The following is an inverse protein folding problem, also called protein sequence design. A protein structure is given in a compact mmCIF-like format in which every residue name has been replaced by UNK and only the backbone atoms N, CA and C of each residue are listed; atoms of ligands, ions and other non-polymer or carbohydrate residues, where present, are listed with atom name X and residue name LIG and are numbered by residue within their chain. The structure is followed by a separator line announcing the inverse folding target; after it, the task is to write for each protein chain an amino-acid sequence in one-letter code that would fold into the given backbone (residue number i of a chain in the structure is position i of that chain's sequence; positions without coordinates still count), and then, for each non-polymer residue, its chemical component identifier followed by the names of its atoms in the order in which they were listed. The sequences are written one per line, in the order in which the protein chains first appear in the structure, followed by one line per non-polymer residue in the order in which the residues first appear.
data_IF_655197901522
#
_entry.id   IF_655197901522
#
_cell.length_a   1.000
_cell.length_b   1.000
_cell.length_c   1.000
_cell.angle_alpha   90.00
_cell.angle_beta   90.00
_cell.angle_gamma   90.00
#
_symmetry.space_group_name_H-M   'P 1'
#
loop_
_entity.id
_entity.type
_entity.pdbx_description
1 polymer ?
#
# COMPACT_ATOMS: atom_id res chain seq x y z
N UNK A 1 13.05 -16.27 8.19
CA UNK A 1 11.40 -16.30 7.78
C UNK A 1 10.54 -16.01 8.35
N UNK A 2 10.05 -14.76 8.74
CA UNK A 2 9.50 -14.15 9.57
C UNK A 2 7.80 -14.65 8.74
N UNK A 3 7.04 -15.13 9.83
CA UNK A 3 5.78 -15.62 9.49
C UNK A 3 4.88 -14.43 8.93
N UNK A 4 4.45 -13.75 8.00
CA UNK A 4 3.55 -12.69 8.14
C UNK A 4 2.52 -12.72 8.79
N UNK A 5 2.04 -12.13 10.43
CA UNK A 5 0.62 -12.11 10.16
C UNK A 5 -0.51 -12.06 9.79
N UNK A 6 -1.22 -12.63 9.37
CA UNK A 6 -2.17 -12.51 8.56
C UNK A 6 -3.36 -12.13 9.24
N UNK A 7 -3.38 -10.86 9.79
CA UNK A 7 -4.63 -10.04 10.34
C UNK A 7 -5.74 -9.75 9.29
N UNK A 8 -6.97 -10.41 9.36
CA UNK A 8 -8.22 -9.43 8.56
C UNK A 8 -9.59 -9.11 10.06
N UNK A 9 -10.20 -8.21 9.54
CA UNK A 9 -11.65 -7.67 10.75
C UNK A 9 -12.57 -7.90 9.72
N UNK A 10 -13.64 -8.62 10.31
CA UNK A 10 -15.18 -8.96 9.88
C UNK A 10 -16.19 -8.76 10.73
N UNK A 11 -17.00 -8.44 9.93
CA UNK A 11 -18.51 -8.27 10.71
C UNK A 11 -18.78 -9.78 10.58
N UNK A 12 -19.83 -10.30 11.68
CA UNK A 12 -20.80 -11.75 11.29
C UNK A 12 -22.37 -11.01 11.12
N UNK A 13 -23.39 -12.22 10.39
CA UNK A 13 -24.77 -11.95 10.52
C UNK A 13 -25.62 -10.96 11.59
N UNK A 14 -24.93 -11.10 13.19
CA UNK A 14 -25.57 -10.79 14.00
C UNK A 14 -24.45 -9.43 14.69
N UNK A 15 -24.12 -8.44 13.44
CA UNK A 15 -22.94 -7.31 13.35
C UNK A 15 -21.97 -7.33 14.89
N UNK A 16 -21.73 -8.83 15.04
CA UNK A 16 -20.53 -9.04 16.18
C UNK A 16 -18.89 -8.99 15.31
N UNK A 17 -18.32 -8.01 16.01
CA UNK A 17 -16.87 -7.84 15.09
C UNK A 17 -16.40 -8.66 15.63
N UNK A 18 -14.82 -9.39 14.64
CA UNK A 18 -14.29 -10.33 15.07
C UNK A 18 -12.96 -9.48 14.53
N UNK A 19 -11.46 -10.67 14.62
CA UNK A 19 -10.50 -10.55 14.26
C UNK A 19 -10.40 -12.21 13.70
N UNK A 20 -9.48 -12.27 12.50
CA UNK A 20 -8.99 -13.51 12.48
C UNK A 20 -7.32 -13.12 12.00
N UNK A 21 -6.58 -13.74 13.17
CA UNK A 21 -5.19 -13.75 13.11
C UNK A 21 -4.84 -15.35 13.10
N UNK A 22 -4.46 -15.38 11.94
CA UNK A 22 -3.51 -16.75 11.46
C UNK A 22 -4.11 -18.24 11.98
N UNK A 23 -5.34 -18.04 11.16
CA UNK A 23 -6.53 -19.06 11.28
C UNK A 23 -7.34 -19.29 12.14
N UNK A 24 -7.14 -18.47 13.00
CA UNK A 24 -8.53 -18.56 14.38
C UNK A 24 -9.06 -17.30 14.27
N UNK A 25 -10.46 -17.28 14.26
CA UNK A 25 -11.17 -15.94 14.23
C UNK A 25 -11.34 -16.22 15.83
N UNK A 26 -11.33 -14.92 16.19
CA UNK A 26 -11.61 -14.55 18.46
C UNK A 26 -12.99 -13.41 17.97
N UNK A 27 -13.72 -13.72 18.95
CA UNK A 27 -15.02 -12.67 18.68
C UNK A 27 -14.28 -11.46 19.56
N UNK A 28 -14.27 -10.12 18.78
CA UNK A 28 -13.69 -8.79 19.86
C UNK A 28 -14.49 -8.01 20.67
N UNK A 29 -15.87 -7.55 19.68
CA UNK A 29 -17.03 -6.74 20.30
C UNK A 29 -18.28 -7.74 20.28
N UNK A 30 -19.41 -7.94 21.11
CA UNK A 30 -20.70 -8.03 21.15
C UNK A 30 -21.70 -7.38 20.76
N UNK A 31 -21.49 -6.01 20.35
CA UNK A 31 -21.79 -4.71 19.56
C UNK A 31 -21.27 -4.59 18.07
N UNK A 32 -22.09 -3.40 17.22
CA UNK A 32 -21.72 -3.11 16.20
C UNK A 32 -20.49 -2.28 16.59
N UNK A 33 -19.66 -2.06 16.12
CA UNK A 33 -18.42 -1.54 16.13
C UNK A 33 -18.53 -0.14 15.20
N UNK A 34 -18.03 0.93 15.24
CA UNK A 34 -18.09 2.56 14.05
C UNK A 34 -17.51 1.88 12.93
N UNK A 35 -16.35 1.72 12.98
CA UNK A 35 -15.37 1.60 12.08
C UNK A 35 -14.10 0.36 12.43
N UNK A 36 -13.96 0.03 11.43
CA UNK A 36 -12.27 -0.69 11.91
C UNK A 36 -11.78 -0.57 10.54
N UNK A 37 -10.13 -0.49 10.40
CA UNK A 37 -9.36 -0.92 9.52
C UNK A 37 -8.20 -1.93 10.04
N UNK A 38 -7.85 -2.56 8.76
CA UNK A 38 -6.72 -3.49 9.03
C UNK A 38 -5.25 -3.30 8.40
N UNK A 39 -4.21 -3.28 9.07
CA UNK A 39 -3.46 -3.85 8.29
C UNK A 39 -2.49 -5.07 8.76
N UNK A 40 -0.96 -5.64 8.32
CA UNK A 40 -0.44 -7.02 8.33
C UNK A 40 -0.52 -7.13 10.13
N UNK A 41 0.20 -6.15 10.61
CA UNK A 41 0.57 -6.31 11.82
C UNK A 41 -0.85 -5.96 12.93
N UNK A 42 -1.88 -5.07 12.63
CA UNK A 42 -2.71 -4.53 13.78
C UNK A 42 -3.71 -4.32 12.73
N UNK A 43 -5.03 -4.28 13.86
CA UNK A 43 -6.49 -3.79 13.41
C UNK A 43 -6.70 -2.97 14.03
N UNK A 44 -6.95 -1.54 13.96
CA UNK A 44 -7.74 -0.50 14.93
C UNK A 44 -8.96 -0.40 14.75
N UNK A 45 -9.92 0.10 15.32
CA UNK A 45 -11.42 -0.05 15.45
C UNK A 45 -12.14 0.85 16.85
N UNK A 46 -13.18 1.44 16.23
CA UNK A 46 -13.67 1.98 17.67
C UNK A 46 -14.90 1.52 17.59
N UNK A 47 -15.14 1.33 18.80
CA UNK A 47 -16.43 0.35 19.10
C UNK A 47 -17.63 1.26 19.72
N UNK A 48 -18.71 0.37 19.87
CA UNK A 48 -19.76 1.19 19.67
C UNK A 48 -19.77 1.76 21.06
N UNK A 49 -19.12 2.10 22.21
CA UNK A 49 -18.89 3.21 23.40
C UNK A 49 -18.23 4.11 22.68
N UNK A 50 -17.32 4.60 21.45
CA UNK A 50 -16.22 5.21 20.85
C UNK A 50 -15.35 5.16 21.19
N UNK A 51 -15.12 4.02 22.03
CA UNK A 51 -13.45 3.76 22.35
C UNK A 51 -12.42 3.45 21.21
N UNK A 52 -11.47 4.14 21.31
CA UNK A 52 -10.45 3.48 20.48
C UNK A 52 -9.64 2.62 20.62
N UNK A 53 -9.31 1.71 19.76
CA UNK A 53 -8.70 0.27 20.39
C UNK A 53 -7.82 -0.29 19.28
N UNK A 54 -6.78 -0.79 19.27
CA UNK A 54 -6.01 -1.70 18.46
C UNK A 54 -5.72 -3.05 19.09
N UNK A 55 -5.75 -4.01 18.14
CA UNK A 55 -5.19 -5.62 18.65
C UNK A 55 -3.85 -5.67 17.68
N UNK A 56 -2.94 -5.88 18.51
CA UNK A 56 -1.45 -5.78 18.09
C UNK A 56 -0.83 -7.24 19.04
N UNK A 57 -0.21 -7.85 17.96
CA UNK A 57 0.36 -9.52 18.82
C UNK A 57 -0.67 -10.28 19.79
N UNK A 58 -1.86 -10.48 19.39
CA UNK A 58 -2.75 -11.17 19.94
C UNK A 58 -3.38 -10.58 21.14
N UNK A 59 -3.00 -9.17 21.71
CA UNK A 59 -3.65 -8.30 22.23
C UNK A 59 -4.76 -7.21 22.22
N UNK A 60 -5.66 -6.85 22.65
CA UNK A 60 -6.65 -5.90 22.71
C UNK A 60 -5.96 -4.91 23.47
N UNK A 61 -5.74 -3.49 22.98
CA UNK A 61 -4.86 -2.33 23.51
C UNK A 61 -5.68 -1.07 23.68
N UNK A 62 -6.79 -0.25 24.82
CA UNK A 62 -7.48 0.57 24.09
C UNK A 62 -6.62 1.53 24.10
N UNK A 63 -6.49 2.68 23.63
CA UNK A 63 -5.90 3.75 23.51
C UNK A 63 -6.46 5.22 23.39
N UNK A 64 -7.54 5.15 22.79
CA UNK A 64 -8.36 6.34 23.22
C UNK A 64 -9.85 6.28 24.02
N UNK A 65 -10.13 7.19 24.79
CA UNK A 65 -11.79 6.80 25.19
C UNK A 65 -12.86 7.61 24.39
N UNK A 66 -12.51 8.91 23.96
CA UNK A 66 -13.43 9.55 22.93
C UNK A 66 -12.73 10.41 22.15
N UNK A 67 -13.30 10.88 21.51
CA UNK A 67 -12.39 11.99 20.23
C UNK A 67 -11.78 11.58 19.46
N UNK A 68 -11.58 10.38 19.07
CA UNK A 68 -10.71 9.80 17.83
C UNK A 68 -11.88 10.54 16.63
N UNK A 69 -10.86 11.27 16.07
CA UNK A 69 -11.59 11.94 14.64
C UNK A 69 -11.25 11.27 13.33
N UNK A 70 -10.24 10.86 12.85
CA UNK A 70 -9.82 10.07 12.10
C UNK A 70 -8.58 9.01 12.30
N UNK A 71 -8.28 7.82 11.85
CA UNK A 71 -7.22 6.89 12.05
C UNK A 71 -7.34 5.86 10.99
N UNK A 72 -5.94 5.60 10.62
CA UNK A 72 -5.31 4.84 9.81
C UNK A 72 -4.89 3.54 9.90
N UNK A 73 -4.81 2.40 9.70
CA UNK A 73 -3.89 1.32 9.70
C UNK A 73 -2.66 1.33 8.37
N UNK A 74 -1.44 0.95 8.57
CA UNK A 74 -0.66 0.66 7.27
C UNK A 74 -0.18 -0.92 8.02
N UNK A 75 0.92 -1.23 7.21
CA UNK A 75 1.33 -2.66 7.42
C UNK A 75 1.69 -2.47 9.24
N UNK A 76 2.14 -1.96 9.84
CA UNK A 76 3.09 -2.00 11.02
C UNK A 76 2.85 -0.65 11.70
N UNK A 77 2.01 0.73 11.41
CA UNK A 77 1.81 1.26 12.16
C UNK A 77 -0.20 2.05 11.82
N UNK A 78 -0.56 2.84 13.26
CA UNK A 78 -1.82 3.16 13.44
C UNK A 78 -1.51 4.58 13.59
N UNK A 79 -1.72 5.39 12.35
CA UNK A 79 -1.71 6.84 12.47
C UNK A 79 -3.15 7.57 12.86
N UNK A 80 -3.76 8.24 13.35
CA UNK A 80 -4.62 8.69 14.10
C UNK A 80 -4.54 9.84 14.70
N UNK A 81 -5.78 10.59 14.54
CA UNK A 81 -6.34 11.97 14.98
C UNK A 81 -6.90 12.08 16.09
N UNK A 82 -6.52 12.51 17.58
CA UNK A 82 -7.19 12.73 18.72
C UNK A 82 -7.14 14.06 19.07
N UNK A 83 -8.84 14.62 18.89
CA UNK A 83 -8.57 16.25 19.59
C UNK A 83 -7.48 16.92 17.88
N UNK A 84 -6.85 17.64 18.78
CA UNK A 84 -5.95 18.52 17.55
C UNK A 84 -4.30 18.04 17.34
N UNK A 85 -4.56 16.75 17.92
CA UNK A 85 -3.13 16.02 17.90
C UNK A 85 -2.69 15.22 17.08
N UNK A 86 -2.02 15.00 16.11
CA UNK A 86 -1.58 13.67 15.25
C UNK A 86 -0.65 12.52 15.92
N UNK A 87 -0.93 11.19 15.89
CA UNK A 87 -0.50 10.37 17.12
C UNK A 87 0.11 9.44 15.91
N UNK A 88 0.93 8.50 16.38
CA UNK A 88 1.41 7.22 16.15
C UNK A 88 0.92 6.24 17.15
N UNK A 89 0.83 5.09 16.20
CA UNK A 89 1.02 3.81 17.55
C UNK A 89 1.78 2.87 16.52
N UNK A 90 2.83 2.51 16.87
CA UNK A 90 3.96 1.73 16.85
C UNK A 90 4.91 0.98 17.68
N UNK A 91 4.43 -0.37 17.24
CA UNK A 91 4.62 -1.81 18.19
C UNK A 91 4.50 -1.32 19.86
N UNK A 92 3.43 -1.54 19.82
CA UNK A 92 2.80 -1.18 21.30
C UNK A 92 3.13 0.17 21.98
N UNK A 93 3.95 1.21 20.96
CA UNK A 93 3.84 2.27 21.89
C UNK A 93 3.05 3.52 21.15
N UNK A 94 2.12 4.54 21.86
CA UNK A 94 1.74 5.80 21.14
C UNK A 94 3.15 6.74 21.36
N UNK A 95 3.04 7.09 20.08
CA UNK A 95 3.74 8.53 20.33
C UNK A 95 2.94 9.75 19.62
N UNK A 96 3.01 11.22 20.65
CA UNK A 96 2.37 12.37 19.77
C UNK A 96 3.73 12.70 18.81
N UNK A 97 2.86 13.09 17.14
CA UNK A 97 4.02 13.63 16.30
C UNK A 97 3.55 15.03 16.33
N UNK A 98 2.55 15.92 16.10
CA UNK A 98 2.48 17.32 15.97
C UNK A 98 0.74 17.96 16.80
N UNK A 99 1.23 18.91 17.04
CA UNK A 99 -0.03 19.83 17.57
C UNK A 99 -0.83 20.54 16.28
N UNK A 100 -2.11 20.35 16.12
CA UNK A 100 -2.80 21.28 15.05
C UNK A 100 -2.04 20.57 13.55
N UNK A 101 -2.24 19.31 13.14
CA UNK A 101 -2.06 18.65 11.73
C UNK A 101 -2.54 19.37 10.67
N UNK A 102 -1.92 20.32 9.90
CA UNK A 102 -2.47 20.25 8.86
C UNK A 102 -1.76 19.30 7.43
N UNK A 103 -1.07 19.33 7.60
CA UNK A 103 -0.15 18.45 6.45
C UNK A 103 0.60 17.63 7.00
N UNK A 104 0.09 16.44 6.34
CA UNK A 104 0.80 14.56 6.71
C UNK A 104 0.44 13.68 5.83
N UNK A 105 1.37 13.01 5.75
CA UNK A 105 1.29 11.68 4.65
C UNK A 105 2.08 10.43 5.51
N UNK A 106 1.69 9.42 5.07
CA UNK A 106 1.85 8.18 5.92
C UNK A 106 2.18 6.72 4.98
N UNK A 107 2.93 6.12 5.63
CA UNK A 107 3.44 4.66 5.33
C UNK A 107 3.55 3.60 5.96
N UNK A 108 3.96 2.43 5.58
CA UNK A 108 4.48 1.47 6.43
C UNK A 108 5.12 1.51 7.27
N UNK A 109 5.95 2.40 7.19
CA UNK A 109 7.33 3.19 8.44
C UNK A 109 7.61 4.23 8.40
N UNK A 110 6.67 5.20 7.72
CA UNK A 110 7.24 6.34 8.41
C UNK A 110 5.62 7.44 8.42
N UNK A 111 5.96 8.54 8.74
CA UNK A 111 4.99 9.72 8.75
C UNK A 111 5.68 10.44 8.90
N UNK A 112 5.34 11.50 7.21
CA UNK A 112 6.09 12.77 6.58
C UNK A 112 4.40 13.63 7.60
N UNK A 113 4.98 15.22 8.38
CA UNK A 113 4.47 15.89 8.61
C UNK A 113 5.05 17.54 8.70
N UNK A 114 4.13 18.34 8.77
CA UNK A 114 4.50 19.38 8.87
C UNK A 114 4.48 20.03 10.23
N UNK A 115 5.44 20.79 11.02
CA UNK A 115 4.83 21.48 11.94
C UNK A 115 5.28 23.05 11.78
N UNK A 116 4.35 23.89 12.22
CA UNK A 116 4.35 24.77 11.99
C UNK A 116 4.69 25.90 13.11
N UNK A 117 5.10 25.43 14.24
CA UNK A 117 5.53 25.78 15.42
C UNK A 117 7.10 25.83 15.57
N UNK A 118 7.88 24.54 14.60
CA UNK A 118 8.86 24.71 14.60
C UNK A 118 9.50 24.84 13.42
N UNK A 119 8.84 25.07 12.22
CA UNK A 119 8.39 25.39 10.67
C UNK A 119 9.37 24.64 9.75
N UNK A 120 9.49 22.91 10.35
CA UNK A 120 9.99 21.75 9.68
C UNK A 120 8.60 20.86 9.39
N UNK A 121 9.42 20.28 8.02
CA UNK A 121 8.65 19.19 7.62
C UNK A 121 10.23 18.25 8.32
N UNK A 122 8.91 17.18 9.37
CA UNK A 122 9.37 16.14 10.11
C UNK A 122 8.72 14.74 9.41
N UNK A 123 9.95 13.97 9.93
CA UNK A 123 9.35 12.55 9.81
C UNK A 123 9.78 11.55 10.91
N UNK A 124 8.44 11.10 11.51
CA UNK A 124 8.57 9.82 12.08
C UNK A 124 9.19 8.81 11.33
N UNK A 125 10.63 8.19 12.16
CA UNK A 125 10.64 6.83 11.45
C UNK A 125 11.80 6.27 12.32
N UNK A 126 11.14 4.88 12.41
CA UNK A 126 11.63 4.51 13.90
C UNK A 126 12.34 4.66 15.18
N UNK A 127 10.75 5.20 16.03
CA UNK A 127 10.93 5.69 16.90
C UNK A 127 11.63 7.60 17.18
N UNK A 128 11.81 7.97 15.78
CA UNK A 128 12.23 9.39 16.22
C UNK A 128 11.35 10.09 15.13
N UNK A 129 11.26 11.28 15.63
CA UNK A 129 11.30 12.73 14.62
C UNK A 129 12.43 13.40 13.97
N UNK A 130 12.34 13.34 13.21
CA UNK A 130 13.56 13.93 12.03
C UNK A 130 13.30 14.77 10.88
N UNK A 131 13.95 16.51 11.35
CA UNK A 131 13.65 17.49 10.82
C UNK A 131 14.22 17.09 9.03
N UNK A 132 13.33 16.91 8.10
CA UNK A 132 13.94 16.45 6.56
C UNK A 132 13.63 18.07 5.82
N UNK A 133 13.25 19.32 5.89
CA UNK A 133 13.50 20.61 5.56
C UNK A 133 13.05 21.76 5.78
N UNK A 134 13.25 22.27 6.61
CA UNK A 134 13.21 23.63 6.70
C UNK A 134 12.39 24.49 6.33
N UNK A 135 11.21 25.22 6.44
CA UNK A 135 9.79 26.22 5.83
C UNK A 135 10.16 27.32 6.39
N UNK A 136 11.30 28.23 6.54
CA UNK A 136 11.68 29.41 6.96
C UNK A 136 10.68 29.88 7.34
N UNK A 137 9.62 30.68 6.15
CA UNK A 137 8.51 30.96 5.84
C UNK A 137 7.38 30.50 5.87
N UNK A 138 7.40 29.76 4.79
CA UNK A 138 6.11 28.74 4.40
C UNK A 138 6.62 27.36 4.81
N UNK A 139 5.73 26.20 4.34
CA UNK A 139 5.89 24.82 4.08
C UNK A 139 6.73 24.50 3.28
N UNK A 140 8.27 23.83 3.05
CA UNK A 140 9.19 23.62 3.00
C UNK A 140 9.43 22.74 1.17
N UNK A 141 8.31 22.72 1.27
CA UNK A 141 8.50 21.66 -0.34
C UNK A 141 7.07 21.94 -1.25
N UNK A 142 7.36 22.32 -2.38
CA UNK A 142 6.72 22.28 -3.68
C UNK A 142 5.70 21.41 -3.76
N UNK A 143 6.09 20.27 -3.97
CA UNK A 143 5.34 19.08 -3.78
C UNK A 143 6.14 17.77 -2.95
N UNK A 144 5.01 16.73 -2.25
CA UNK A 144 5.60 15.56 -1.53
C UNK A 144 4.78 14.78 -1.92
N UNK A 145 5.29 13.12 -1.44
CA UNK A 145 5.20 11.54 -1.94
C UNK A 145 5.63 10.80 -0.44
N UNK A 146 5.10 10.30 -0.41
CA UNK A 146 5.33 9.36 0.82
C UNK A 146 4.77 8.00 0.47
N UNK A 147 5.77 7.41 0.57
CA UNK A 147 5.96 5.62 -0.11
C UNK A 147 6.28 4.87 1.40
N UNK A 148 6.13 3.40 1.50
CA UNK A 148 5.76 2.86 2.67
C UNK A 148 6.86 2.99 3.48
N UNK A 149 7.92 3.61 3.13
CA UNK A 149 9.75 3.30 3.66
C UNK A 149 10.11 4.77 3.27
N UNK A 150 9.85 5.60 2.94
CA UNK A 150 10.27 7.03 2.13
C UNK A 150 9.39 8.16 2.17
N UNK A 151 10.17 9.08 2.25
CA UNK A 151 9.42 10.18 1.94
C UNK A 151 10.33 11.23 0.52
N UNK A 152 9.66 11.46 -0.40
CA UNK A 152 10.23 12.27 -1.41
C UNK A 152 9.00 13.61 -1.77
N UNK A 153 9.88 14.62 -1.83
CA UNK A 153 9.67 15.94 -1.79
C UNK A 153 10.65 16.96 -2.99
N UNK A 154 9.76 17.96 -3.57
CA UNK A 154 10.35 18.36 -4.67
C UNK A 154 10.83 19.98 -3.36
N UNK A 155 11.90 19.93 -3.14
CA UNK A 155 12.28 21.46 -2.01
C UNK A 155 11.93 22.78 -3.02
N UNK A 156 12.01 24.32 -2.06
CA UNK A 156 12.11 25.18 -2.93
C UNK A 156 12.80 25.46 -3.43
N UNK A 157 14.08 25.20 -3.35
CA UNK A 157 15.03 25.26 -4.83
C UNK A 157 15.03 24.29 -5.87
N UNK A 158 13.95 23.31 -6.36
CA UNK A 158 13.40 22.60 -7.28
C UNK A 158 14.22 21.23 -7.09
N UNK A 159 15.23 20.93 -6.17
CA UNK A 159 15.92 19.72 -6.03
C UNK A 159 14.66 18.69 -5.51
N UNK A 160 15.12 17.32 -6.45
CA UNK A 160 14.08 16.50 -6.16
C UNK A 160 15.07 15.68 -4.65
N UNK A 161 14.18 16.06 -3.34
CA UNK A 161 15.08 15.43 -2.17
C UNK A 161 14.43 13.94 -1.37
N UNK A 162 15.11 12.86 -1.19
CA UNK A 162 14.22 11.83 -0.95
C UNK A 162 15.32 11.12 0.21
N UNK A 163 14.31 11.34 1.35
CA UNK A 163 14.39 10.99 2.81
C UNK A 163 14.07 9.29 2.93
N UNK A 164 15.44 8.36 2.96
CA UNK A 164 15.22 6.86 3.18
C UNK A 164 15.77 6.29 3.92
N UNK A 165 16.02 5.83 4.74
CA UNK A 165 16.52 5.04 5.94
C UNK A 165 17.28 5.55 6.96
N UNK A 166 16.80 6.95 7.26
CA UNK A 166 17.55 7.64 8.26
C UNK A 166 18.04 8.80 7.45
N UNK A 167 18.39 8.89 6.19
CA UNK A 167 19.23 9.62 5.19
C UNK A 167 18.35 10.82 4.35
N UNK A 168 18.61 11.69 4.31
CA UNK A 168 18.14 12.74 2.98
C UNK A 168 19.27 12.07 1.54
N UNK A 169 19.06 11.99 0.90
CA UNK A 169 19.39 11.97 -0.89
C UNK A 169 19.02 13.04 -1.63
N UNK A 170 19.88 14.00 -1.81
CA UNK A 170 19.84 14.65 -3.36
C UNK A 170 19.60 13.83 -4.60
N UNK A 171 18.77 13.77 -5.18
CA UNK A 171 18.46 13.57 -6.28
C UNK A 171 18.69 13.89 -7.43
N UNK A 172 17.83 14.85 -8.17
CA UNK A 172 18.18 15.45 -9.37
C UNK A 172 17.77 17.27 -9.39
N UNK A 173 18.02 17.76 -9.60
CA UNK A 173 17.39 18.99 -10.16
C UNK A 173 16.50 19.29 -11.28
N UNK A 174 15.13 19.93 -10.51
CA UNK A 174 13.82 20.35 -11.55
C UNK A 174 13.16 19.17 -12.06
N UNK A 175 12.89 17.99 -11.23
CA UNK A 175 11.92 16.82 -11.61
C UNK A 175 10.38 17.66 -11.98
N UNK A 176 10.12 16.78 -13.26
CA UNK A 176 8.92 17.37 -13.90
C UNK A 176 7.72 16.35 -13.19
N UNK A 177 7.94 15.09 -13.01
CA UNK A 177 6.66 14.39 -12.35
C UNK A 177 7.88 12.91 -11.06
N UNK A 178 7.34 12.68 -9.82
CA UNK A 178 7.86 11.99 -9.67
C UNK A 178 6.71 10.73 -8.62
N UNK A 179 6.90 9.61 -8.71
CA UNK A 179 6.42 8.61 -7.35
C UNK A 179 6.68 7.99 -6.84
N UNK A 180 6.41 7.08 -5.68
CA UNK A 180 7.22 7.16 -4.74
C UNK A 180 6.40 5.15 -4.48
N UNK A 181 7.18 4.64 -3.76
CA UNK A 181 6.45 3.15 -3.43
C UNK A 181 7.92 2.47 -2.13
N UNK A 182 7.51 1.45 -1.79
CA UNK A 182 8.39 0.78 -0.85
C UNK A 182 10.16 1.28 -1.62
N UNK A 183 10.64 1.65 -1.06
CA UNK A 183 12.50 1.10 -1.70
C UNK A 183 12.82 2.20 -2.89
N UNK A 184 11.75 2.70 -3.22
CA UNK A 184 11.89 3.52 -5.44
C UNK A 184 11.29 4.48 -4.92
N UNK A 185 11.53 5.75 -5.83
CA UNK A 185 11.66 6.23 -6.01
C UNK A 185 11.55 6.50 -8.05
N UNK A 186 10.27 6.41 -8.91
CA UNK A 186 10.61 6.72 -10.30
C UNK A 186 10.48 8.47 -10.68
N UNK A 187 11.17 9.13 -11.36
CA UNK A 187 10.62 10.55 -11.33
C UNK A 187 11.62 10.53 -13.13
N UNK A 188 10.92 12.01 -14.16
CA UNK A 188 11.26 12.31 -15.19
C UNK A 188 11.94 13.62 -14.66
N UNK A 189 13.69 13.54 -15.37
CA UNK A 189 14.03 14.76 -15.18
C UNK A 189 13.15 16.02 -16.53
N UNK A 190 13.16 17.11 -15.36
CA UNK A 190 12.78 17.99 -16.30
C UNK A 190 13.61 18.54 -16.95
N UNK A 191 15.09 19.26 -17.33
CA UNK A 191 16.07 19.27 -17.69
C UNK A 191 16.21 18.39 -19.21
N UNK A 192 16.46 17.19 -19.05
CA UNK A 192 16.94 16.21 -19.81
C UNK A 192 15.92 15.09 -20.54
N UNK A 193 14.34 15.32 -20.02
CA UNK A 193 13.51 14.40 -20.01
C UNK A 193 13.89 12.96 -19.83
N UNK A 194 14.95 12.17 -19.37
CA UNK A 194 15.62 11.39 -18.68
C UNK A 194 13.93 10.96 -17.90
N UNK A 195 14.19 9.54 -17.67
CA UNK A 195 13.08 8.52 -16.97
C UNK A 195 14.34 7.62 -15.95
N UNK A 196 14.73 8.54 -14.73
CA UNK A 196 15.42 8.39 -13.75
C UNK A 196 14.66 7.29 -12.50
N UNK A 197 15.37 6.08 -11.82
CA UNK A 197 14.81 5.12 -10.48
C UNK A 197 15.87 5.65 -9.83
N UNK A 198 15.87 6.03 -8.61
CA UNK A 198 16.55 6.15 -6.93
C UNK A 198 15.66 4.70 -6.94
N UNK A 199 16.59 3.33 -6.43
CA UNK A 199 15.84 1.89 -5.97
C UNK A 199 17.12 1.95 -4.74
N UNK A 200 16.73 1.87 -3.10
CA UNK A 200 17.90 0.95 -2.42
C UNK A 200 18.88 2.09 -1.97
N UNK A 201 18.94 3.34 -2.21
CA UNK A 201 19.89 4.39 -1.73
C UNK A 201 20.59 4.46 -3.12
N UNK A 202 20.27 3.93 -4.30
CA UNK A 202 21.64 4.22 -5.58
C UNK A 202 20.30 4.86 -6.72
N UNK A 203 21.13 5.55 -7.67
CA UNK A 203 20.18 6.16 -8.92
C UNK A 203 20.93 4.78 -9.93
N UNK A 204 19.25 4.59 -10.82
CA UNK A 204 19.95 4.22 -12.12
C UNK A 204 19.00 5.34 -12.98
N UNK A 205 20.09 5.14 -14.15
CA UNK A 205 19.57 6.12 -15.42
C UNK A 205 18.83 5.05 -16.25
N UNK A 206 17.67 4.81 -16.67
CA UNK A 206 16.71 3.58 -17.09
C UNK A 206 16.61 3.63 -18.46
N UNK A 207 15.80 5.03 -19.02
CA UNK A 207 15.74 5.06 -19.92
C UNK A 207 15.99 6.71 -20.36
N UNK A 208 16.53 7.27 -21.68
CA UNK A 208 17.07 8.45 -22.77
C UNK A 208 16.08 9.21 -22.63
N UNK A 209 15.09 9.09 -22.50
CA UNK A 209 13.33 9.48 -23.04
C UNK A 209 12.74 8.88 -22.16
N UNK A 210 11.79 10.51 -21.74
CA UNK A 210 10.74 9.90 -21.09
C UNK A 210 9.19 8.99 -21.31
N UNK A 211 9.12 7.74 -20.65
CA UNK A 211 8.22 7.38 -21.05
C UNK A 211 6.59 7.75 -21.16
N UNK A 212 6.44 7.24 -22.03
CA UNK A 212 4.38 7.30 -22.25
C UNK A 212 4.14 6.87 -21.26
N UNK A 213 3.75 6.27 -20.10
CA UNK A 213 3.26 5.89 -18.96
C UNK A 213 4.35 5.44 -18.19
N UNK A 214 4.20 5.52 -16.66
CA UNK A 214 4.54 4.89 -15.60
C UNK A 214 4.03 5.05 -14.09
N UNK A 215 4.10 3.98 -13.69
CA UNK A 215 3.51 3.60 -12.14
C UNK A 215 4.46 2.83 -10.93
N UNK A 216 4.32 3.02 -9.65
CA UNK A 216 5.49 2.71 -8.76
C UNK A 216 4.42 1.76 -7.44
N UNK A 217 5.51 0.75 -7.67
CA UNK A 217 4.88 -0.30 -7.18
C UNK A 217 5.62 -0.38 -6.01
N UNK A 218 5.96 -1.62 -5.08
CA UNK A 218 6.69 -2.05 -3.58
C UNK A 218 7.86 -2.75 -4.41
N UNK A 219 9.60 -1.90 -4.48
CA UNK A 219 10.49 -2.38 -4.82
C UNK A 219 10.59 -2.71 -6.52
N UNK A 220 9.77 -2.13 -7.07
CA UNK A 220 9.35 -1.90 -8.59
C UNK A 220 8.88 -0.81 -9.21
N UNK A 221 9.01 -0.24 -10.40
CA UNK A 221 8.73 0.52 -11.37
C UNK A 221 8.37 -0.03 -12.70
N UNK A 222 6.84 -0.05 -13.32
CA UNK A 222 6.00 -0.53 -14.24
C UNK A 222 6.15 0.93 -15.21
N UNK A 223 6.86 0.72 -16.27
CA UNK A 223 6.67 1.72 -17.50
C UNK A 223 6.23 1.25 -18.99
N UNK A 224 5.59 2.31 -19.34
CA UNK A 224 5.82 2.17 -21.21
C UNK A 224 6.73 3.22 -21.77
N UNK A 225 7.91 2.24 -22.49
CA UNK A 225 9.17 2.73 -23.17
C UNK A 225 8.68 4.05 -24.26
N UNK A 226 9.37 4.91 -24.67
CA UNK A 226 8.58 5.70 -25.59
C UNK A 226 8.49 4.93 -26.63
N UNK A 227 9.39 3.90 -27.25
CA UNK A 227 8.93 2.90 -28.52
C UNK A 227 7.58 2.55 -28.30
N UNK A 228 7.15 1.97 -27.16
CA UNK A 228 5.65 1.52 -27.05
C UNK A 228 6.11 0.06 -26.23
N UNK A 229 7.17 -0.05 -26.10
CA UNK A 229 7.85 -1.40 -24.86
C UNK A 229 7.03 -1.34 -23.48
N UNK A 230 6.34 -2.71 -23.00
CA UNK A 230 5.77 -2.43 -22.53
C UNK A 230 7.25 -3.01 -21.10
N UNK A 231 7.25 -2.36 -19.69
CA UNK A 231 8.87 -3.18 -19.21
C UNK A 231 8.57 -2.79 -17.64
N UNK A 232 9.32 -3.69 -16.74
CA UNK A 232 9.54 -3.35 -15.15
C UNK A 232 10.46 -3.35 -14.76
N UNK A 233 10.96 -2.81 -14.08
CA UNK A 233 12.51 -2.28 -13.30
C UNK A 233 11.74 -3.30 -12.24
N UNK A 234 12.68 -4.02 -11.33
CA UNK A 234 13.01 -4.98 -10.31
C UNK A 234 13.47 -5.35 -9.98
N UNK A 235 14.08 -5.41 -8.67
CA UNK A 235 15.43 -6.07 -7.94
C UNK A 235 17.08 -5.57 -8.70
N UNK A 236 16.63 -3.57 -9.34
CA UNK A 236 17.92 -3.12 -9.65
C UNK A 236 18.03 -3.84 -11.69
N UNK A 237 17.07 -4.69 -11.81
CA UNK A 237 16.84 -5.39 -13.25
C UNK A 237 15.81 -4.49 -13.88
N UNK A 238 16.29 -4.62 -15.54
CA UNK A 238 15.11 -3.93 -16.12
C UNK A 238 14.44 -5.03 -17.02
N UNK A 239 13.44 -5.61 -16.90
CA UNK A 239 12.83 -6.69 -18.00
C UNK A 239 11.89 -6.42 -18.89
N UNK A 240 11.32 -6.67 -20.32
CA UNK A 240 10.81 -6.08 -21.38
C UNK A 240 9.73 -7.59 -21.31
N UNK A 241 8.71 -6.78 -20.77
CA UNK A 241 7.10 -8.01 -21.05
C UNK A 241 6.47 -8.21 -21.77
N UNK A 242 6.48 -7.07 -22.31
CA UNK A 242 5.85 -7.34 -23.74
C UNK A 242 6.89 -6.27 -24.95
N UNK A 243 6.94 -6.60 -26.31
CA UNK A 243 7.11 -5.12 -26.84
C UNK A 243 6.36 -4.65 -27.91
N UNK A 244 4.88 -4.16 -26.79
CA UNK A 244 3.98 -4.00 -27.30
C UNK A 244 3.22 -2.76 -26.26
N UNK A 245 2.37 -2.00 -26.29
CA UNK A 245 1.64 -1.39 -25.11
C UNK A 245 0.45 -2.05 -25.02
N UNK A 246 0.46 -2.53 -23.55
CA UNK A 246 -0.74 -3.35 -22.53
C UNK A 246 -1.96 -2.19 -22.59
N UNK A 247 -2.80 -3.75 -22.49
CA UNK A 247 -4.63 -3.09 -23.06
C UNK A 247 -4.90 -2.09 -21.88
N UNK A 248 -4.12 -2.51 -20.95
CA UNK A 248 -4.52 -1.88 -19.50
C UNK A 248 -3.30 -2.31 -18.64
N UNK A 249 -2.60 -1.77 -17.29
CA UNK A 249 -1.90 -1.96 -16.52
C UNK A 249 -2.64 -1.88 -15.18
N UNK A 250 -2.05 -2.68 -14.08
CA UNK A 250 -2.40 -1.92 -12.61
C UNK A 250 -1.28 -2.17 -11.76
N UNK A 251 -0.65 -1.63 -11.19
CA UNK A 251 0.11 -1.46 -10.00
C UNK A 251 -0.34 -1.33 -8.53
N UNK A 252 0.04 -2.98 -7.75
CA UNK A 252 -0.88 -2.73 -6.29
C UNK A 252 0.50 -3.85 -5.87
N UNK A 253 1.31 -3.15 -4.77
CA UNK A 253 2.04 -3.54 -4.04
C UNK A 253 3.33 -4.41 -4.62
N UNK A 254 3.19 -5.54 -4.76
CA UNK A 254 4.17 -6.48 -5.11
C UNK A 254 3.91 -6.82 -6.50
N UNK A 255 2.53 -6.74 -7.53
CA UNK A 255 2.06 -7.50 -8.43
C UNK A 255 1.63 -6.00 -9.25
N UNK A 256 1.89 -6.53 -10.68
CA UNK A 256 1.66 -6.27 -11.99
C UNK A 256 0.04 -6.66 -12.69
N UNK A 257 -0.68 -6.82 -12.65
CA UNK A 257 -1.73 -7.11 -13.22
C UNK A 257 -1.83 -6.28 -14.86
N UNK A 258 -1.68 -7.12 -15.64
CA UNK A 258 -1.78 -6.07 -17.24
C UNK A 258 -2.33 -7.39 -18.14
N UNK A 259 -3.29 -5.90 -19.27
CA UNK A 259 -3.75 -6.85 -20.54
C UNK A 259 -2.39 -6.53 -21.87
N UNK A 260 -2.57 -7.95 -22.33
CA UNK A 260 -1.64 -8.08 -23.56
C UNK A 260 -2.30 -8.79 -24.38
N UNK A 261 -2.75 -8.39 -25.58
CA UNK A 261 -3.70 -9.01 -26.84
C UNK A 261 -4.56 -9.49 -26.55
N UNK A 262 -5.02 -9.20 -25.23
CA UNK A 262 -6.61 -9.79 -25.18
C UNK A 262 -6.04 -10.96 -23.98
N UNK A 263 -5.14 -11.43 -23.41
CA UNK A 263 -4.63 -12.24 -22.43
C UNK A 263 -4.47 -11.67 -21.07
N UNK A 264 -4.82 -12.39 -20.13
CA UNK A 264 -4.88 -11.14 -18.62
C UNK A 264 -4.28 -12.10 -17.94
N UNK A 265 -2.56 -11.45 -17.51
CA UNK A 265 -1.69 -11.86 -17.29
C UNK A 265 -1.08 -11.01 -15.80
N UNK A 266 -0.11 -11.30 -15.40
CA UNK A 266 0.56 -10.85 -13.80
C UNK A 266 1.72 -11.33 -13.94
N UNK A 267 2.74 -10.04 -13.92
CA UNK A 267 4.03 -9.68 -13.05
C UNK A 267 4.19 -9.80 -11.55
N UNK A 268 4.78 -11.15 -11.72
CA UNK A 268 5.06 -11.46 -9.90
C UNK A 268 6.46 -11.89 -9.69
N UNK A 269 7.63 -11.13 -8.91
CA UNK A 269 8.66 -11.88 -8.48
C UNK A 269 9.73 -12.12 -9.51
N UNK A 270 9.76 -10.89 -10.22
CA UNK A 270 10.75 -11.16 -11.63
C UNK A 270 9.90 -12.38 -12.80
N UNK A 271 9.06 -12.90 -13.02
CA UNK A 271 8.14 -13.43 -13.77
C UNK A 271 6.84 -13.28 -14.17
N UNK A 272 6.30 -13.79 -15.30
CA UNK A 272 5.45 -13.39 -16.13
C UNK A 272 4.61 -14.54 -16.07
N UNK A 273 3.15 -14.84 -15.32
CA UNK A 273 2.43 -15.56 -15.32
C UNK A 273 1.01 -15.15 -16.06
N UNK A 274 0.51 -16.02 -17.38
CA UNK A 274 -1.08 -16.09 -18.18
C UNK A 274 -1.90 -16.50 -17.46
N UNK A 275 -2.92 -15.59 -16.55
CA UNK A 275 -3.94 -16.08 -16.31
C UNK A 275 -4.80 -16.96 -16.75
N UNK A 276 -5.38 -16.05 -17.77
CA UNK A 276 -6.46 -16.36 -18.92
C UNK A 276 -6.17 -15.41 -20.04
N UNK A 277 -6.89 -16.28 -21.08
CA UNK A 277 -6.32 -15.90 -22.57
C UNK A 277 -7.64 -14.88 -23.09
N UNK A 278 -8.29 -14.22 -21.93
CA UNK A 278 -9.70 -13.09 -21.78
C UNK A 278 -9.24 -12.16 -20.68
N UNK A 279 -9.62 -11.31 -20.63
CA UNK A 279 -9.56 -10.14 -19.76
C UNK A 279 -10.59 -9.99 -18.85
N UNK A 280 -10.98 -10.83 -17.47
CA UNK A 280 -12.30 -10.96 -16.79
C UNK A 280 -12.96 -9.50 -17.04
N UNK A 281 -14.51 -9.55 -16.79
CA UNK A 281 -14.84 -8.06 -16.82
C UNK A 281 -14.84 -7.82 -15.22
N UNK A 282 -14.99 -9.13 -14.16
CA UNK A 282 -14.86 -8.57 -12.31
C UNK A 282 -13.29 -9.04 -12.38
N UNK A 283 -12.62 -8.47 -11.62
CA UNK A 283 -11.38 -8.50 -11.10
C UNK A 283 -11.10 -7.53 -9.54
N UNK A 284 -10.26 -8.16 -8.99
CA UNK A 284 -9.84 -7.83 -7.59
C UNK A 284 -8.15 -7.54 -7.38
N UNK A 285 -7.61 -6.89 -6.66
CA UNK A 285 -6.39 -6.79 -6.29
C UNK A 285 -5.98 -6.57 -5.50
N UNK A 286 -5.08 -6.96 -4.51
CA UNK A 286 -4.87 -6.22 -3.35
C UNK A 286 -3.40 -7.24 -2.92
N UNK A 287 -2.71 -6.31 -2.31
CA UNK A 287 -1.02 -6.97 -1.99
C UNK A 287 -0.23 -8.05 -3.25
N UNK A 288 -0.13 -9.25 -2.91
CA UNK A 288 0.45 -10.54 -3.55
C UNK A 288 -0.72 -11.62 -3.98
N UNK A 289 -2.52 -10.17 -4.18
CA UNK A 289 -3.20 -11.49 -4.47
C UNK A 289 -4.10 -10.87 -5.63
N UNK A 290 -4.25 -11.71 -6.55
CA UNK A 290 -5.57 -11.26 -7.46
C UNK A 290 -6.65 -12.06 -7.41
N UNK A 291 -7.78 -11.96 -7.14
CA UNK A 291 -8.98 -12.46 -7.78
C UNK A 291 -10.10 -12.40 -8.84
N UNK A 292 -10.47 -12.85 -9.67
CA UNK A 292 -11.35 -12.74 -10.79
C UNK A 292 -12.56 -13.74 -11.07
N UNK A 293 -13.75 -13.17 -11.67
CA UNK A 293 -14.49 -14.10 -11.87
C UNK A 293 -14.23 -14.38 -13.45
N UNK A 294 -14.41 -15.86 -13.87
CA UNK A 294 -14.18 -16.58 -14.70
C UNK A 294 -15.62 -16.25 -15.73
N UNK A 295 -15.02 -16.92 -16.46
CA UNK A 295 -16.10 -16.93 -17.90
C UNK A 295 -17.58 -17.74 -17.77
N UNK A 296 -17.51 -18.48 -16.61
CA UNK A 296 -18.27 -19.70 -16.21
C UNK A 296 -19.10 -18.59 -14.84
N UNK A 297 -18.42 -17.94 -14.52
CA UNK A 297 -19.17 -17.25 -12.96
C UNK A 297 -18.23 -17.64 -12.14
N UNK A 298 -17.17 -18.20 -12.08
CA UNK A 298 -16.52 -18.75 -10.86
C UNK A 298 -15.36 -18.02 -10.40
N UNK A 299 -15.37 -18.12 -8.92
CA UNK A 299 -14.03 -17.30 -8.39
C UNK A 299 -12.87 -17.95 -8.44
N UNK A 300 -12.04 -17.74 -9.02
CA UNK A 300 -10.30 -17.89 -9.37
C UNK A 300 -9.52 -16.53 -8.49
N UNK A 301 -8.48 -17.26 -8.13
CA UNK A 301 -7.17 -16.17 -7.73
C UNK A 301 -6.26 -16.92 -7.93
N UNK A 302 -4.84 -16.19 -8.17
CA UNK A 302 -3.37 -16.20 -8.43
C UNK A 302 -3.36 -15.41 -7.02
N UNK A 303 -2.06 -16.00 -6.18
CA UNK A 303 -1.59 -16.13 -4.75
C UNK A 303 -0.27 -16.75 -4.72
N UNK A 304 0.68 -15.70 -4.21
CA UNK A 304 2.28 -16.36 -4.09
C UNK A 304 3.15 -17.29 -5.48
N UNK A 305 2.32 -16.79 -6.74
CA UNK A 305 2.69 -17.69 -8.02
C UNK A 305 2.05 -18.60 -8.10
N UNK A 306 0.49 -18.93 -7.43
CA UNK A 306 0.23 -19.94 -8.05
C UNK A 306 -1.15 -19.54 -8.30
N UNK A 307 -2.06 -20.44 -8.89
CA UNK A 307 -3.46 -20.47 -9.60
C UNK A 307 -4.48 -21.04 -8.51
N UNK A 308 -5.55 -20.96 -7.98
CA UNK A 308 -6.30 -21.31 -6.92
C UNK A 308 -7.37 -21.29 -7.85
N UNK A 309 -8.23 -22.72 -7.17
CA UNK A 309 -10.00 -22.82 -7.69
C UNK A 309 -10.73 -22.10 -6.20
N UNK A 310 -11.25 -21.06 -6.02
CA UNK A 310 -12.08 -20.87 -4.95
C UNK A 310 -13.21 -21.24 -5.34
N UNK A 311 -13.67 -21.11 -6.18
CA UNK A 311 -14.90 -21.68 -6.30
C UNK A 311 -15.59 -23.00 -7.66
N UNK A 312 -16.79 -23.72 -7.39
CA UNK A 312 -17.07 -24.55 -8.63
C UNK A 312 -18.57 -23.95 -8.84
N UNK A 313 -19.52 -22.89 -8.54
CA UNK A 313 -20.75 -22.47 -8.31
C UNK A 313 -20.26 -20.76 -8.36
N UNK A 314 -21.32 -20.50 -9.00
CA UNK A 314 -21.60 -18.51 -9.08
C UNK A 314 -21.50 -17.75 -7.68
N UNK A 315 -20.65 -16.82 -7.66
CA UNK A 315 -20.42 -16.79 -5.99
C UNK A 315 -20.97 -15.05 -6.15
N UNK A 316 -21.40 -14.33 -4.96
CA UNK A 316 -21.55 -12.84 -4.74
C UNK A 316 -20.96 -12.38 -3.53
N UNK A 317 -20.78 -11.09 -3.45
CA UNK A 317 -20.04 -10.84 -1.92
C UNK A 317 -19.00 -10.92 -2.28
N UNK A 318 -18.38 -10.59 -2.97
CA UNK A 318 -16.69 -11.24 -2.75
C UNK A 318 -16.22 -10.05 -2.68
N UNK A 319 -14.86 -10.00 -1.29
CA UNK A 319 -14.51 -9.29 -0.47
C UNK A 319 -13.03 -9.36 -0.46
N UNK A 320 -11.91 -8.48 -1.57
CA UNK A 320 -10.67 -8.68 -1.17
C UNK A 320 -9.93 -8.04 -0.38
N UNK A 321 -9.43 -7.87 0.77
CA UNK A 321 -8.57 -7.44 1.66
C UNK A 321 -7.38 -8.18 2.23
N UNK A 322 -6.60 -7.07 1.67
CA UNK A 322 -5.32 -7.88 1.87
C UNK A 322 -4.98 -9.67 0.96
N UNK A 323 -3.97 -10.60 1.29
CA UNK A 323 -4.24 -11.77 1.04
C UNK A 323 -4.88 -12.54 1.23
N UNK A 324 -6.68 -11.74 1.77
CA UNK A 324 -7.69 -13.23 2.27
C UNK A 324 -8.68 -12.34 1.51
N UNK A 325 -9.33 -13.24 0.83
CA UNK A 325 -10.84 -13.21 0.05
C UNK A 325 -11.94 -13.91 0.99
N UNK A 326 -13.24 -13.34 1.06
CA UNK A 326 -14.22 -13.41 1.51
C UNK A 326 -15.49 -13.40 0.94
N UNK A 327 -16.37 -14.55 0.48
CA UNK A 327 -17.40 -14.98 -0.43
C UNK A 327 -18.08 -15.93 0.11
N UNK A 328 -19.46 -14.96 -0.53
CA UNK A 328 -20.67 -16.26 -0.34
C UNK A 328 -20.88 -17.23 -1.37
N UNK A 329 -21.33 -17.93 -1.34
CA UNK A 329 -21.45 -19.49 -2.16
C UNK A 329 -22.21 -20.19 -1.99
N UNK A 330 -23.64 -20.31 -2.89
CA UNK A 330 -25.03 -20.97 -2.45
C UNK A 330 -25.59 -20.29 -2.08
N UNK A 331 -26.65 -20.90 -0.93
CA UNK A 331 -27.50 -19.87 0.36
C UNK A 331 -27.05 -20.32 1.36
N UNK A 332 -25.86 -19.17 1.77
CA UNK A 332 -25.50 -18.68 2.82
C UNK A 332 -24.24 -19.46 3.60
N UNK A 333 -23.48 -19.95 2.42
CA UNK A 333 -22.12 -20.21 3.31
C UNK A 333 -21.30 -19.03 3.11
N UNK A 334 -20.83 -18.85 3.77
CA UNK A 334 -19.71 -17.29 3.54
C UNK A 334 -18.47 -18.58 3.80
N UNK A 335 -17.64 -18.61 2.77
CA UNK A 335 -16.31 -18.86 2.69
C UNK A 335 -14.91 -17.22 2.79
N UNK A 336 -14.03 -18.36 3.28
CA UNK A 336 -12.91 -17.42 3.22
C UNK A 336 -11.88 -18.04 3.01
N UNK A 337 -10.74 -17.41 1.84
CA UNK A 337 -9.82 -18.11 1.55
C UNK A 337 -8.44 -17.29 2.30
N UNK A 338 -7.53 -18.18 2.90
CA UNK A 338 -6.59 -17.23 3.34
C UNK A 338 -5.17 -18.36 3.52
N UNK A 339 -3.93 -17.68 3.05
CA UNK A 339 -2.73 -18.70 3.15
C UNK A 339 -3.00 -19.78 2.08
N UNK A 340 -3.51 -19.88 1.31
CA UNK A 340 -3.32 -20.72 0.06
C UNK A 340 -4.87 -21.95 0.53
N UNK A 341 -5.26 -21.55 1.51
CA UNK A 341 -6.60 -22.87 2.32
C UNK A 341 -7.98 -21.99 2.11
N UNK A 342 -9.00 -22.72 1.98
CA UNK A 342 -10.44 -22.02 2.41
C UNK A 342 -10.95 -22.57 3.50
N UNK A 343 -11.41 -21.90 4.03
CA UNK A 343 -12.21 -22.09 5.80
C UNK A 343 -13.64 -22.03 5.33
#
# INVERSE_FOLDING_TARGET
MSFTQNLASFIDYRDYFYIFDNGSAQQLEHQPVKSYKTGKKCAAYINNLGRFKVYFNGELIELEKHNVIEYFTTDNLVVYKVDNELNVFDNGIVKSLVYFPELYGFGDSVVAFYDKVSKYLNVYYNGRIIPIGEGLVDFPAKSMRVGDNLVAFKDKTDYLKIFYHGKIFESIYFPQVFKTGRNVVAYIDGTSSEFGIFYNGDVFETEPFKPISFEVGNEMVVYVDYSGSFKVFHEGEVFSISSFEPDFYLVRDDIVLFGDGNFFKVFFNGEVFTLENYIPIKYYIDNDLVAYIDQFGFLRCFYQGENHKLSDEKVSNVVVAGNTISYKQGLNTNKVFSNGKIY
#
